data_IF_133686236880
#
_entry.id   IF_133686236880
#
_cell.length_a   1.000
_cell.length_b   1.000
_cell.length_c   1.000
_cell.angle_alpha   90.00
_cell.angle_beta   90.00
_cell.angle_gamma   90.00
#
_symmetry.space_group_name_H-M   'P 1'
#
loop_
_entity.id
_entity.type
_entity.pdbx_description
1 polymer ?
#
# COMPACT_ATOMS: atom_id res chain seq x y z
N UNK A 1 -9.81 18.91 29.12
CA UNK A 1 -9.39 17.67 28.47
C UNK A 1 -8.17 17.08 29.23
N UNK A 2 -8.36 16.21 30.04
CA UNK A 2 -6.89 15.83 30.71
C UNK A 2 -6.57 14.72 29.91
N UNK A 3 -5.23 14.79 29.43
CA UNK A 3 -4.34 14.34 28.51
C UNK A 3 -3.22 13.78 29.51
N UNK A 4 -3.50 12.01 29.45
CA UNK A 4 -2.44 11.68 30.25
C UNK A 4 -1.04 11.93 29.71
N UNK A 5 -0.09 11.84 31.07
CA UNK A 5 1.34 12.54 31.02
C UNK A 5 1.99 11.96 29.82
N UNK A 6 2.69 12.30 28.92
CA UNK A 6 3.40 11.20 27.93
C UNK A 6 3.04 10.52 27.16
N UNK A 7 1.45 10.00 26.91
CA UNK A 7 0.70 9.91 25.97
C UNK A 7 1.00 9.82 24.39
N UNK A 8 1.27 10.79 24.36
CA UNK A 8 1.73 11.37 22.80
C UNK A 8 3.04 10.72 22.62
N UNK A 9 4.28 10.98 23.34
CA UNK A 9 5.49 9.84 23.39
C UNK A 9 5.25 9.13 23.45
N UNK A 10 4.26 7.74 24.02
CA UNK A 10 4.37 6.56 23.94
C UNK A 10 3.50 6.43 22.85
N UNK A 11 2.53 7.09 21.90
CA UNK A 11 2.34 6.93 20.53
C UNK A 11 2.90 7.33 19.69
N UNK A 12 4.46 8.17 19.72
CA UNK A 12 5.10 8.67 19.17
C UNK A 12 6.21 7.62 18.59
N UNK A 13 6.48 6.93 19.71
CA UNK A 13 7.60 5.44 19.25
C UNK A 13 6.85 4.80 18.88
N UNK A 14 5.61 3.86 19.23
CA UNK A 14 5.22 3.15 18.69
C UNK A 14 4.71 3.38 17.35
N UNK A 15 4.54 4.13 16.75
CA UNK A 15 4.19 4.69 15.42
C UNK A 15 5.76 4.58 14.55
N UNK A 16 6.41 4.96 15.32
CA UNK A 16 8.01 5.23 14.88
C UNK A 16 8.65 3.54 14.91
N UNK A 17 8.22 2.79 15.57
CA UNK A 17 8.82 1.37 15.87
C UNK A 17 7.84 0.64 14.78
N UNK A 18 6.28 1.03 14.46
CA UNK A 18 5.48 0.37 13.22
C UNK A 18 5.90 0.24 12.04
N UNK A 19 6.12 2.00 11.61
CA UNK A 19 7.02 2.89 10.74
C UNK A 19 8.30 1.51 10.11
N UNK A 20 9.04 1.31 11.44
CA UNK A 20 9.93 0.84 11.03
C UNK A 20 9.92 -0.83 10.19
N UNK A 21 9.14 -1.47 10.89
CA UNK A 21 8.75 -2.50 10.72
C UNK A 21 7.68 -2.70 9.18
N UNK A 22 6.95 -1.85 9.21
CA UNK A 22 6.01 -1.97 7.47
C UNK A 22 7.19 -1.24 6.46
N UNK A 23 7.83 -0.70 7.01
CA UNK A 23 8.86 -0.27 5.52
C UNK A 23 10.41 -1.18 5.71
N UNK A 24 10.44 -2.21 6.64
CA UNK A 24 11.45 -3.21 6.18
C UNK A 24 10.67 -4.49 5.16
N UNK A 25 9.17 -4.20 6.05
CA UNK A 25 8.44 -5.59 5.13
C UNK A 25 7.96 -4.89 3.38
N UNK A 26 8.09 -3.34 3.02
CA UNK A 26 8.18 -3.00 2.16
C UNK A 26 9.42 -3.05 1.46
N UNK A 27 10.40 -3.19 1.87
CA UNK A 27 11.54 -2.94 1.26
C UNK A 27 11.82 -4.24 0.59
N UNK A 28 11.58 -5.44 1.66
CA UNK A 28 11.03 -6.69 1.49
C UNK A 28 10.46 -7.41 0.05
N UNK A 29 9.18 -6.66 0.07
CA UNK A 29 8.63 -7.08 -1.13
C UNK A 29 8.59 -6.26 -2.03
N UNK A 30 9.38 -4.70 -2.45
CA UNK A 30 10.23 -4.24 -3.44
C UNK A 30 11.22 -5.03 -4.02
N UNK A 31 12.12 -5.36 -3.11
CA UNK A 31 13.33 -6.56 -3.00
C UNK A 31 12.71 -7.99 -4.14
N UNK A 32 11.59 -8.85 -3.76
CA UNK A 32 10.88 -9.72 -4.36
C UNK A 32 10.52 -9.42 -5.60
N UNK A 33 9.76 -8.39 -5.62
CA UNK A 33 9.40 -7.76 -7.04
C UNK A 33 10.46 -7.84 -8.24
N UNK A 34 11.53 -6.91 -7.56
CA UNK A 34 12.93 -6.36 -9.06
C UNK A 34 13.61 -7.45 -9.11
N UNK A 35 13.44 -8.72 -7.96
CA UNK A 35 14.50 -10.13 -8.36
C UNK A 35 13.80 -11.03 -9.30
N UNK A 36 12.41 -10.65 -9.53
CA UNK A 36 11.85 -11.50 -10.89
C UNK A 36 12.36 -11.10 -11.89
N UNK A 37 12.28 -11.98 -12.41
CA UNK A 37 12.41 -12.62 -14.34
C UNK A 37 11.08 -11.45 -14.52
N UNK A 38 11.41 -10.15 -15.54
CA UNK A 38 10.70 -9.66 -16.34
C UNK A 38 10.10 -10.85 -17.47
N UNK A 39 8.40 -10.80 -18.27
CA UNK A 39 8.25 -11.53 -18.98
C UNK A 39 8.41 -9.91 -20.04
N UNK A 40 8.41 -10.66 -21.65
CA UNK A 40 8.62 -9.73 -22.63
C UNK A 40 7.73 -8.76 -22.38
N UNK A 41 6.43 -9.12 -22.67
CA UNK A 41 4.64 -8.72 -22.14
C UNK A 41 4.92 -7.21 -21.09
N UNK A 42 5.68 -7.85 -20.04
CA UNK A 42 5.81 -6.99 -18.97
C UNK A 42 6.77 -5.27 -19.39
N UNK A 43 7.38 -5.70 -20.35
CA UNK A 43 8.34 -4.63 -20.52
C UNK A 43 7.92 -3.76 -21.84
N UNK A 44 6.65 -4.32 -22.37
CA UNK A 44 5.89 -3.08 -22.84
C UNK A 44 5.47 -2.08 -21.98
N UNK A 45 5.49 -1.15 -22.27
CA UNK A 45 4.67 -0.05 -21.97
C UNK A 45 3.35 -0.11 -21.53
N UNK A 46 2.19 0.12 -20.50
CA UNK A 46 1.01 0.28 -20.71
C UNK A 46 0.40 -1.69 -20.74
N UNK A 47 0.98 -2.11 -21.07
CA UNK A 47 0.43 -3.57 -21.21
C UNK A 47 0.02 -4.13 -20.01
N UNK A 48 0.33 -3.78 -18.93
CA UNK A 48 -0.45 -4.23 -17.61
C UNK A 48 -1.37 -3.47 -17.00
N UNK A 49 -2.09 -2.68 -17.72
CA UNK A 49 -3.34 -1.63 -18.01
C UNK A 49 -4.55 -2.26 -19.19
N UNK A 50 -3.71 -2.87 -20.26
CA UNK A 50 -4.61 -3.44 -21.13
C UNK A 50 -4.71 -4.69 -20.44
N UNK A 51 -4.10 -5.51 -20.48
CA UNK A 51 -4.07 -7.10 -19.79
C UNK A 51 -5.41 -6.95 -18.62
N UNK A 52 -5.06 -6.02 -17.18
CA UNK A 52 -5.76 -6.13 -16.57
C UNK A 52 -7.60 -5.54 -17.11
N UNK A 53 -7.18 -4.58 -17.72
CA UNK A 53 -8.54 -3.80 -18.02
C UNK A 53 -9.28 -5.57 -19.32
N UNK A 54 -8.38 -5.71 -20.04
CA UNK A 54 -8.86 -7.41 -20.42
C UNK A 54 -9.45 -8.45 -19.37
N UNK A 55 -8.42 -8.73 -18.69
CA UNK A 55 -9.10 -10.02 -17.45
C UNK A 55 -10.47 -9.36 -16.71
N UNK A 56 -10.82 -7.81 -17.22
CA UNK A 56 -11.84 -6.88 -16.24
C UNK A 56 -12.97 -7.05 -16.54
N UNK A 57 -12.75 -7.27 -17.89
CA UNK A 57 -14.09 -7.43 -18.68
C UNK A 57 -14.30 -8.78 -19.24
N UNK A 58 -13.09 -9.45 -19.00
CA UNK A 58 -13.37 -11.46 -19.38
C UNK A 58 -13.70 -10.93 -20.71
N UNK A 59 -12.72 -10.43 -21.62
CA UNK A 59 -12.72 -10.30 -23.00
C UNK A 59 -11.39 -11.90 -23.19
N UNK A 60 -11.38 -12.02 -24.47
CA UNK A 60 -10.52 -13.36 -24.89
C UNK A 60 -9.02 -12.93 -24.72
N UNK A 61 -8.52 -13.80 -24.34
CA UNK A 61 -7.02 -13.13 -23.95
C UNK A 61 -5.75 -14.54 -24.32
N UNK A 62 -4.90 -14.28 -24.58
CA UNK A 62 -3.46 -15.23 -25.01
C UNK A 62 -3.32 -16.15 -23.82
N UNK A 63 -2.50 -17.12 -24.04
CA UNK A 63 -1.51 -17.82 -22.73
C UNK A 63 -0.86 -16.87 -22.30
N UNK A 64 -0.47 -16.28 -22.54
CA UNK A 64 0.73 -15.26 -21.92
C UNK A 64 -0.01 -14.00 -21.48
N UNK A 65 -0.67 -13.54 -22.28
CA UNK A 65 -1.45 -12.14 -21.57
C UNK A 65 -2.24 -12.86 -19.94
N UNK A 66 -2.28 -14.31 -20.79
CA UNK A 66 -3.65 -14.64 -18.88
C UNK A 66 -2.44 -14.75 -17.50
N UNK A 67 -0.93 -15.50 -18.11
CA UNK A 67 0.34 -15.91 -17.23
C UNK A 67 0.36 -14.36 -16.67
N UNK A 68 0.65 -13.48 -17.61
CA UNK A 68 0.72 -11.96 -17.25
C UNK A 68 -0.19 -11.19 -15.97
N UNK A 69 -1.36 -11.42 -16.43
CA UNK A 69 -2.67 -11.20 -15.63
C UNK A 69 -2.27 -11.80 -14.29
N UNK A 70 -2.10 -13.94 -14.10
CA UNK A 70 -1.91 -14.11 -13.18
C UNK A 70 -0.86 -13.29 -12.06
N UNK A 71 0.41 -13.11 -12.48
CA UNK A 71 1.31 -12.39 -12.24
C UNK A 71 0.84 -11.06 -11.20
N UNK A 72 0.56 -10.17 -12.00
CA UNK A 72 0.30 -8.76 -11.49
C UNK A 72 -0.69 -9.03 -10.69
N UNK A 73 -2.09 -10.19 -10.53
CA UNK A 73 -2.92 -10.08 -9.52
C UNK A 73 -2.45 -11.09 -8.64
N UNK A 74 -1.61 -11.53 -8.58
CA UNK A 74 -0.85 -12.31 -7.42
C UNK A 74 -0.08 -11.15 -6.69
N UNK A 75 0.58 -10.37 -7.13
CA UNK A 75 1.89 -8.97 -6.66
C UNK A 75 0.49 -8.06 -5.92
N UNK A 76 -0.02 -7.90 -6.79
CA UNK A 76 -1.47 -6.54 -6.24
C UNK A 76 -1.80 -7.21 -4.95
N UNK A 77 -2.14 -8.42 -5.03
CA UNK A 77 -3.09 -9.14 -3.77
C UNK A 77 -2.25 -9.32 -2.91
N UNK A 78 -0.80 -9.21 -2.72
CA UNK A 78 -0.14 -9.76 -1.60
C UNK A 78 -0.06 -9.11 -0.29
N UNK A 79 -0.51 -9.29 1.10
CA UNK A 79 -0.68 -8.91 1.75
C UNK A 79 0.71 -7.51 2.07
N UNK A 80 1.93 -7.97 1.77
CA UNK A 80 3.09 -7.39 2.59
C UNK A 80 3.28 -6.12 1.33
N UNK A 81 2.24 -6.06 0.02
CA UNK A 81 2.11 -4.78 -0.58
C UNK A 81 1.28 -3.55 0.39
N UNK A 82 1.03 -4.08 1.50
CA UNK A 82 -0.03 -2.75 2.47
C UNK A 82 1.25 -2.77 3.22
N UNK A 83 2.52 -2.98 2.96
CA UNK A 83 3.48 -2.44 3.80
C UNK A 83 3.62 -1.26 3.74
N UNK A 84 3.18 -0.88 2.23
CA UNK A 84 3.62 0.52 1.81
C UNK A 84 2.81 1.41 2.32
N UNK A 85 1.57 1.42 1.80
CA UNK A 85 0.42 2.45 2.59
C UNK A 85 0.73 2.22 4.24
N UNK A 86 0.69 1.48 5.05
CA UNK A 86 0.67 1.12 6.31
C UNK A 86 2.41 2.14 7.05
N UNK A 87 3.08 1.98 6.32
CA UNK A 87 4.50 2.49 6.18
C UNK A 87 4.10 4.30 6.29
N UNK A 88 3.54 4.81 5.31
CA UNK A 88 3.06 5.83 4.93
C UNK A 88 2.19 6.31 6.23
N UNK A 89 0.87 5.59 6.15
CA UNK A 89 -0.08 5.86 7.77
C UNK A 89 1.12 6.00 8.75
N UNK A 90 1.66 5.50 9.19
CA UNK A 90 2.34 5.76 10.61
C UNK A 90 3.50 6.33 10.43
N UNK A 91 3.79 6.99 9.51
CA UNK A 91 4.50 8.03 9.11
C UNK A 91 3.88 9.56 9.91
N UNK A 92 2.49 9.65 9.15
CA UNK A 92 1.36 10.59 9.56
C UNK A 92 1.39 10.57 11.14
N UNK A 93 1.33 9.32 11.91
CA UNK A 93 0.82 9.14 13.32
C UNK A 93 1.78 9.18 13.79
N UNK A 94 3.25 9.11 14.29
CA UNK A 94 5.00 9.79 14.05
C UNK A 94 4.52 11.59 14.40
N UNK A 95 4.21 11.91 13.10
CA UNK A 95 4.36 13.60 12.97
C UNK A 95 3.27 14.12 13.67
N UNK A 96 2.07 13.15 13.73
CA UNK A 96 0.90 14.13 14.65
C UNK A 96 1.40 13.91 16.16
N UNK A 97 1.59 12.77 16.80
CA UNK A 97 1.82 12.29 18.05
C UNK A 97 3.27 12.89 18.62
N UNK A 98 4.11 13.16 17.44
CA UNK A 98 5.29 14.18 17.99
C UNK A 98 5.35 15.53 18.26
N UNK A 99 4.44 15.69 16.70
CA UNK A 99 3.89 17.58 17.23
C UNK A 99 3.21 17.68 18.72
N UNK A 100 2.16 16.72 19.12
CA UNK A 100 1.17 16.97 19.79
C UNK A 100 2.08 16.94 21.29
N UNK A 101 2.93 15.92 21.60
CA UNK A 101 3.75 15.67 22.59
C UNK A 101 4.63 17.19 22.69
N UNK A 102 5.30 17.55 21.81
CA UNK A 102 6.20 18.79 22.01
C UNK A 102 5.48 20.10 22.24
N UNK A 103 3.97 19.99 22.18
CA UNK A 103 3.20 21.23 23.12
C UNK A 103 3.57 21.45 24.25
N UNK A 104 3.25 20.65 24.88
CA UNK A 104 3.72 20.23 26.35
C UNK A 104 2.17 21.05 26.96
N UNK A 105 0.89 20.57 26.70
CA UNK A 105 -0.13 21.23 26.91
C UNK A 105 -0.72 22.69 26.24
N UNK A 106 0.13 23.11 25.62
CA UNK A 106 -0.27 24.18 24.81
C UNK A 106 -1.30 23.93 23.46
N UNK A 107 -1.99 25.05 23.03
CA UNK A 107 -2.62 24.79 22.01
C UNK A 107 -2.52 24.40 20.78
N UNK A 108 -2.96 23.32 19.59
CA UNK A 108 -2.62 22.85 18.86
C UNK A 108 -2.86 23.70 17.44
N UNK A 109 -2.00 24.22 16.67
CA UNK A 109 -2.31 24.71 15.67
C UNK A 109 -2.17 23.48 14.23
N UNK A 110 -2.84 24.18 13.09
CA UNK A 110 -3.00 23.68 12.07
C UNK A 110 -1.70 22.61 11.73
N UNK A 111 -0.71 23.00 11.66
CA UNK A 111 0.42 22.30 11.49
C UNK A 111 0.57 20.74 12.14
N UNK A 112 0.13 20.77 12.81
CA UNK A 112 -0.06 19.92 14.28
C UNK A 112 -0.65 18.48 13.56
N UNK A 113 -1.25 18.61 12.38
CA UNK A 113 -2.24 18.01 12.00
C UNK A 113 -2.20 17.56 10.32
N UNK A 114 -0.68 17.95 10.22
CA UNK A 114 -0.36 17.29 8.29
C UNK A 114 -0.21 16.46 8.50
N UNK A 115 0.29 15.57 9.12
CA UNK A 115 0.02 13.89 9.20
C UNK A 115 -1.19 13.47 8.61
N UNK A 116 -2.07 14.10 8.96
CA UNK A 116 -3.65 14.14 8.29
C UNK A 116 -3.91 13.70 6.74
N UNK A 117 -2.90 14.39 6.37
CA UNK A 117 -2.95 14.25 4.30
C UNK A 117 -2.41 13.12 3.88
N UNK A 118 -0.94 12.61 4.76
CA UNK A 118 -0.75 11.26 4.15
C UNK A 118 -1.10 9.96 4.70
N UNK A 119 -2.33 10.05 6.14
CA UNK A 119 -3.01 9.04 6.78
C UNK A 119 -3.69 8.77 5.82
N UNK A 120 -4.59 9.83 5.29
CA UNK A 120 -5.62 9.86 4.08
C UNK A 120 -5.48 9.06 2.83
N UNK A 121 -4.30 9.64 2.33
CA UNK A 121 -3.54 9.49 1.27
C UNK A 121 -3.20 7.77 1.16
N UNK A 122 -2.62 7.76 2.23
CA UNK A 122 -2.43 5.90 2.19
C UNK A 122 -3.33 5.37 2.90
N UNK A 123 -4.38 5.73 3.29
CA UNK A 123 -5.87 4.93 3.52
C UNK A 123 -6.64 4.44 2.01
N UNK A 124 -6.47 5.78 1.40
CA UNK A 124 -7.27 5.27 -0.24
C UNK A 124 -6.23 4.37 -1.24
N UNK A 125 -4.96 4.37 -0.81
CA UNK A 125 -3.96 3.47 -1.76
C UNK A 125 -4.43 1.94 -1.05
N UNK A 126 -4.74 1.94 0.42
CA UNK A 126 -4.64 0.56 0.84
C UNK A 126 -6.09 -0.01 0.31
N UNK A 127 -7.17 1.15 0.71
CA UNK A 127 -8.59 0.72 0.34
C UNK A 127 -8.57 -0.24 -1.61
N UNK A 128 -7.93 0.66 -2.52
CA UNK A 128 -7.44 0.41 -3.72
C UNK A 128 -6.72 -0.83 -4.29
N UNK A 129 -5.60 -1.24 -3.07
CA UNK A 129 -4.72 -2.64 -3.00
C UNK A 129 -5.80 -3.57 -3.06
N UNK A 130 -6.38 -3.44 -1.10
CA UNK A 130 -7.35 -4.50 -1.30
C UNK A 130 -8.42 -4.70 -2.46
N UNK A 131 -8.89 -3.71 -3.44
CA UNK A 131 -9.86 -3.95 -3.87
C UNK A 131 -9.23 -4.84 -5.04
N UNK A 132 -7.99 -4.68 -5.47
CA UNK A 132 -7.32 -5.60 -6.42
C UNK A 132 -7.97 -7.01 -6.29
N UNK A 133 -8.18 -7.71 -5.30
CA UNK A 133 -7.94 -9.19 -4.74
C UNK A 133 -9.29 -9.27 -5.43
N UNK A 134 -10.56 -8.12 -5.91
CA UNK A 134 -11.42 -8.84 -6.47
C UNK A 134 -11.27 -9.32 -7.85
N UNK A 135 -9.90 -9.00 -8.36
CA UNK A 135 -9.70 -9.34 -10.01
C UNK A 135 -9.31 -10.96 -9.79
N UNK A 136 -8.95 -11.57 -8.41
CA UNK A 136 -8.79 -12.81 -8.62
C UNK A 136 -10.37 -14.03 -8.93
N UNK A 137 -11.30 -13.66 -8.95
CA UNK A 137 -12.51 -13.85 -9.07
C UNK A 137 -12.61 -14.15 -11.11
N UNK A 138 -12.39 -12.99 -11.58
CA UNK A 138 -12.42 -13.21 -13.13
C UNK A 138 -11.32 -14.28 -13.67
N UNK A 139 -9.79 -14.16 -12.92
CA UNK A 139 -8.94 -14.65 -13.25
C UNK A 139 -9.01 -16.43 -12.61
N UNK A 140 -10.03 -16.84 -11.97
CA UNK A 140 -10.41 -17.91 -12.24
C UNK A 140 -11.13 -18.59 -12.89
N UNK A 141 -12.06 -17.63 -13.99
CA UNK A 141 -12.80 -18.02 -14.90
C UNK A 141 -11.98 -18.34 -16.34
N UNK A 142 -11.25 -17.32 -16.11
CA UNK A 142 -10.69 -17.09 -17.67
C UNK A 142 -9.95 -18.79 -18.22
N UNK A 143 -10.33 -18.62 -19.60
CA UNK A 143 -9.76 -19.75 -19.77
C UNK A 143 -8.82 -18.87 -20.87
N UNK A 144 -7.74 -19.32 -21.60
CA UNK A 144 -6.79 -18.98 -22.69
C UNK A 144 -7.93 -19.30 -24.17
N UNK A 145 -7.72 -18.26 -24.57
CA UNK A 145 -8.16 -17.95 -25.86
C UNK A 145 -7.63 -19.29 -27.13
#
# INVERSE_FOLDING_TARGET
MRVIPGLFGYLTVISLALMLVMATIASLYVRRLRVRQSTQLSEELGSSTVVIRKLRKREPMSAEELAYARQIVADRSSPMALAIPGMIFMLGCFYVFGSLEHLHGARPSERTFLGGIPMLTSTNLALRMLSSRRLKRPLRTAVPA
#
